data_IF_852623786094
#
_entry.id   IF_852623786094
#
_cell.length_a   1.000
_cell.length_b   1.000
_cell.length_c   1.000
_cell.angle_alpha   90.00
_cell.angle_beta   90.00
_cell.angle_gamma   90.00
#
_symmetry.space_group_name_H-M   'P 1'
#
loop_
_entity.id
_entity.type
_entity.pdbx_description
1 polymer ?
#
# COMPACT_ATOMS: atom_id res chain seq x y z
N UNK A 1 28.70 -16.06 -3.94
CA UNK A 1 27.94 -16.22 -5.56
C UNK A 1 26.61 -16.64 -4.69
N UNK A 2 24.87 -15.66 -4.97
CA UNK A 2 25.35 -14.71 -6.28
C UNK A 2 24.34 -13.84 -5.60
N UNK A 3 24.82 -12.52 -5.63
CA UNK A 3 23.93 -11.54 -5.37
C UNK A 3 24.00 -10.68 -6.85
N UNK A 4 23.81 -11.47 -7.88
CA UNK A 4 23.28 -11.15 -8.91
C UNK A 4 21.64 -11.00 -9.94
N UNK A 5 21.09 -11.87 -9.16
CA UNK A 5 19.46 -11.62 -9.44
C UNK A 5 19.00 -10.50 -9.06
N UNK A 6 18.98 -9.55 -8.18
CA UNK A 6 18.29 -8.49 -7.45
C UNK A 6 18.68 -7.25 -8.13
N UNK A 7 19.95 -7.20 -8.55
CA UNK A 7 20.06 -6.37 -9.18
C UNK A 7 19.74 -5.64 -10.60
N UNK A 8 19.09 -7.01 -11.24
CA UNK A 8 18.58 -7.33 -12.41
C UNK A 8 17.26 -6.31 -13.09
N UNK A 9 16.60 -5.87 -11.71
CA UNK A 9 15.01 -5.45 -11.76
C UNK A 9 15.12 -3.87 -12.73
N UNK A 10 16.22 -3.47 -11.65
CA UNK A 10 16.04 -1.67 -12.12
C UNK A 10 17.01 -1.38 -13.24
N UNK A 11 17.14 -2.37 -13.62
CA UNK A 11 18.11 -1.76 -15.17
C UNK A 11 17.35 -1.05 -16.16
N UNK A 12 15.94 -1.33 -17.04
CA UNK A 12 15.64 -0.76 -17.84
C UNK A 12 15.01 0.71 -17.89
N UNK A 13 16.11 2.08 -18.08
CA UNK A 13 15.70 2.98 -18.78
C UNK A 13 17.25 4.10 -18.63
N UNK A 14 18.35 3.61 -19.34
CA UNK A 14 19.78 4.50 -19.40
C UNK A 14 18.90 6.29 -19.62
N UNK A 15 19.11 6.99 -18.69
CA UNK A 15 19.03 8.68 -18.79
C UNK A 15 17.59 9.42 -17.95
N UNK A 16 16.82 8.80 -16.86
CA UNK A 16 15.92 9.51 -16.04
C UNK A 16 16.16 9.24 -14.79
N UNK A 17 16.14 10.63 -13.93
CA UNK A 17 16.45 10.23 -12.06
C UNK A 17 16.45 9.11 -11.72
N UNK A 18 15.35 8.43 -11.75
CA UNK A 18 14.98 6.94 -11.53
C UNK A 18 16.21 6.15 -11.48
N UNK A 19 17.29 5.89 -12.40
CA UNK A 19 18.49 5.29 -12.59
C UNK A 19 19.84 6.09 -11.55
N UNK A 20 19.60 6.67 -10.96
CA UNK A 20 20.84 7.65 -10.46
C UNK A 20 20.58 6.99 -8.65
N UNK A 21 18.98 7.42 -8.25
CA UNK A 21 18.95 6.93 -7.06
C UNK A 21 18.66 5.30 -6.38
N UNK A 22 18.02 4.40 -7.70
CA UNK A 22 18.61 2.79 -7.77
C UNK A 22 20.00 2.40 -7.48
N UNK A 23 21.09 3.87 -7.42
CA UNK A 23 22.25 2.70 -7.34
C UNK A 23 22.90 3.17 -6.05
N UNK A 24 21.48 3.56 -5.24
CA UNK A 24 22.50 3.99 -3.96
C UNK A 24 21.76 2.94 -3.04
N UNK A 25 22.48 2.33 -2.18
CA UNK A 25 22.22 0.37 -1.65
C UNK A 25 21.17 1.25 -0.23
N UNK A 26 20.31 -0.25 -0.43
CA UNK A 26 18.85 0.30 0.51
C UNK A 26 17.64 0.72 -0.25
N UNK A 27 18.16 1.08 -1.69
CA UNK A 27 16.48 1.36 -2.45
C UNK A 27 16.42 0.29 -3.06
N UNK A 28 15.17 -0.77 -3.44
CA UNK A 28 14.31 -1.42 -3.40
C UNK A 28 13.52 -1.12 -5.20
N UNK A 29 12.92 0.05 -5.24
CA UNK A 29 12.92 0.47 -6.31
C UNK A 29 12.26 2.27 -6.76
N UNK A 30 12.27 2.29 -7.87
CA UNK A 30 11.81 4.02 -7.73
C UNK A 30 10.35 4.03 -8.46
N UNK A 31 10.25 4.97 -8.57
CA UNK A 31 9.04 5.63 -9.55
C UNK A 31 8.41 6.85 -9.34
N UNK A 32 8.54 7.02 -11.16
CA UNK A 32 8.36 8.50 -11.45
C UNK A 32 6.38 9.29 -11.33
N UNK A 33 6.06 10.42 -10.84
CA UNK A 33 4.79 10.60 -10.85
C UNK A 33 4.19 10.47 -12.23
N UNK A 34 5.00 10.69 -13.36
CA UNK A 34 4.59 10.26 -14.83
C UNK A 34 4.01 8.65 -14.30
N UNK A 35 4.93 7.80 -14.43
CA UNK A 35 4.41 6.25 -14.65
C UNK A 35 3.17 6.10 -13.62
N UNK A 36 3.35 6.19 -12.49
CA UNK A 36 2.22 6.46 -11.60
C UNK A 36 0.65 6.83 -12.33
N UNK A 37 0.73 8.08 -13.07
CA UNK A 37 -0.40 8.54 -13.84
C UNK A 37 -0.84 7.76 -15.27
N UNK A 38 0.52 7.25 -15.96
CA UNK A 38 0.06 6.99 -17.15
C UNK A 38 -0.37 5.47 -16.93
N UNK A 39 0.25 4.71 -16.21
CA UNK A 39 0.47 3.20 -16.22
C UNK A 39 -0.57 2.85 -14.93
N UNK A 40 -1.10 1.70 -15.20
CA UNK A 40 -2.08 1.11 -14.21
C UNK A 40 -1.23 -0.17 -13.42
N UNK A 41 -0.94 -0.47 -12.33
CA UNK A 41 -0.47 -1.68 -11.71
C UNK A 41 -1.67 -2.17 -11.22
N UNK A 42 -1.66 -3.38 -11.07
CA UNK A 42 -3.32 -4.36 -10.13
C UNK A 42 -2.90 -5.03 -8.82
N UNK A 43 -1.75 -4.86 -8.85
CA UNK A 43 -1.42 -5.82 -7.18
C UNK A 43 0.25 -5.48 -7.12
N UNK A 44 1.08 -5.40 -6.02
CA UNK A 44 2.20 -5.57 -5.25
C UNK A 44 2.37 -4.34 -4.81
N UNK A 45 3.80 -3.94 -4.62
CA UNK A 45 4.23 -2.61 -4.53
C UNK A 45 3.83 -1.23 -5.10
N UNK A 46 3.86 -1.39 -6.38
CA UNK A 46 3.74 -0.35 -7.08
C UNK A 46 2.11 -0.07 -7.25
N UNK A 47 1.20 -0.93 -7.20
CA UNK A 47 -0.34 -0.88 -6.85
C UNK A 47 -0.60 -0.06 -5.82
N UNK A 48 0.27 -0.62 -4.25
CA UNK A 48 0.30 0.11 -3.44
C UNK A 48 0.66 1.80 -3.41
N UNK A 49 1.93 1.67 -3.89
CA UNK A 49 2.31 3.13 -4.42
C UNK A 49 1.33 4.18 -5.10
N UNK A 50 0.84 3.54 -5.94
CA UNK A 50 -0.39 4.24 -7.11
C UNK A 50 -1.71 4.40 -5.83
N UNK A 51 -2.11 4.05 -5.38
CA UNK A 51 -3.13 3.97 -4.43
C UNK A 51 -3.55 5.43 -3.78
N UNK A 52 -1.24 5.74 -3.38
CA UNK A 52 -1.17 6.42 -1.78
C UNK A 52 -0.89 7.94 -2.96
N UNK A 53 -0.88 7.83 -4.33
CA UNK A 53 -0.52 9.02 -5.00
C UNK A 53 -1.63 9.60 -4.91
N UNK A 54 -1.57 10.99 -4.79
CA UNK A 54 -1.93 12.23 -5.62
C UNK A 54 -1.46 13.19 -6.53
N UNK A 55 -1.84 13.51 -7.53
CA UNK A 55 -1.05 14.58 -8.46
C UNK A 55 -1.15 15.80 -8.14
N UNK A 56 -1.88 16.38 -7.20
CA UNK A 56 -1.74 17.97 -6.72
C UNK A 56 -0.72 18.21 -5.61
N UNK A 57 -0.79 16.41 -4.59
CA UNK A 57 0.12 16.32 -3.29
C UNK A 57 1.42 15.87 -3.26
N UNK A 58 1.65 14.60 -3.96
CA UNK A 58 2.51 13.85 -4.22
C UNK A 58 3.45 14.30 -4.98
N UNK A 59 4.86 14.11 -4.57
CA UNK A 59 5.89 14.32 -5.50
C UNK A 59 6.16 14.01 -7.18
N UNK A 60 7.40 14.47 -7.49
CA UNK A 60 7.59 13.66 -8.73
C UNK A 60 8.25 12.27 -8.74
N UNK A 61 9.00 11.91 -7.64
CA UNK A 61 9.37 10.44 -7.47
C UNK A 61 9.32 10.34 -6.32
N UNK A 62 8.92 8.90 -6.29
CA UNK A 62 8.56 7.89 -5.13
C UNK A 62 9.73 6.61 -4.85
N UNK A 63 10.41 6.52 -3.61
CA UNK A 63 11.49 5.91 -3.22
C UNK A 63 10.71 5.05 -2.73
N UNK A 64 11.13 3.50 -2.87
CA UNK A 64 10.78 2.11 -2.00
C UNK A 64 12.28 1.99 -1.99
N UNK A 65 11.82 1.80 -0.41
CA UNK A 65 12.89 1.23 0.11
C UNK A 65 13.27 -0.49 0.30
N UNK A 66 14.29 -1.29 0.37
CA UNK A 66 14.58 -2.76 0.97
C UNK A 66 13.68 -2.79 1.98
N UNK A 67 12.87 -4.09 2.55
CA UNK A 67 12.56 -4.57 3.24
C UNK A 67 13.16 -4.04 4.48
N UNK A 68 13.21 -3.65 5.89
CA UNK A 68 13.62 -3.84 6.86
C UNK A 68 14.77 -2.45 7.04
N UNK A 69 14.71 -1.77 5.57
CA UNK A 69 15.16 -0.31 5.89
C UNK A 69 14.15 0.94 6.04
N UNK A 70 14.98 1.55 6.94
CA UNK A 70 14.13 2.79 7.44
C UNK A 70 14.52 4.06 7.15
N UNK A 71 14.07 5.24 7.12
CA UNK A 71 14.19 6.52 6.93
C UNK A 71 14.99 6.96 8.45
N UNK A 72 16.01 7.41 8.16
CA UNK A 72 16.47 8.16 10.11
C UNK A 72 16.26 9.14 10.10
N UNK A 73 14.97 9.43 11.25
CA UNK A 73 14.38 10.99 11.35
C UNK A 73 14.90 11.27 12.56
N UNK A 74 15.66 10.59 13.54
CA UNK A 74 15.76 10.85 14.55
C UNK A 74 15.02 10.28 15.26
N UNK A 75 13.94 9.24 15.05
CA UNK A 75 13.19 8.64 16.09
C UNK A 75 13.65 7.17 15.56
N UNK A 76 13.76 6.12 16.66
CA UNK A 76 14.18 4.90 16.89
C UNK A 76 13.21 3.57 15.73
N UNK A 77 12.21 4.36 15.33
CA UNK A 77 11.39 3.17 14.57
C UNK A 77 10.77 4.33 13.50
N UNK A 78 10.47 3.74 12.29
CA UNK A 78 9.11 4.22 11.40
C UNK A 78 8.74 3.21 10.81
N UNK A 79 7.02 3.63 10.18
CA UNK A 79 6.45 3.04 9.42
C UNK A 79 6.10 3.77 8.35
N UNK A 80 6.21 3.37 6.55
CA UNK A 80 5.99 3.97 5.57
C UNK A 80 5.82 2.90 4.73
N UNK A 81 6.19 1.75 4.98
CA UNK A 81 7.03 0.55 3.92
C UNK A 81 5.69 -0.34 3.39
N UNK A 82 5.39 0.03 1.98
CA UNK A 82 3.77 -1.03 1.42
C UNK A 82 4.60 -2.75 1.83
N UNK A 83 5.35 -3.16 2.49
CA UNK A 83 5.40 -4.66 3.33
C UNK A 83 4.35 -4.44 4.00
N UNK A 84 4.45 -6.27 3.95
CA UNK A 84 3.26 -6.57 5.12
C UNK A 84 3.52 -6.46 6.65
N UNK A 85 4.89 -5.91 7.36
CA UNK A 85 4.98 -5.53 8.30
C UNK A 85 4.24 -4.14 8.82
N UNK A 86 4.21 -3.52 7.51
CA UNK A 86 3.38 -2.17 8.26
C UNK A 86 1.84 -2.35 7.30
N UNK A 87 1.94 -3.09 6.72
CA UNK A 87 0.44 -3.02 5.90
C UNK A 87 -0.61 -4.24 6.68
N UNK A 88 -0.25 -5.01 6.95
CA UNK A 88 -0.84 -5.89 8.02
C UNK A 88 -1.33 -5.33 9.24
N UNK A 89 -2.75 -5.17 9.75
CA UNK A 89 -2.90 -4.68 11.13
C UNK A 89 -4.11 -5.35 11.42
N UNK A 90 -4.03 -5.73 12.44
CA UNK A 90 -5.14 -5.99 13.06
C UNK A 90 -6.72 -5.66 13.08
N UNK A 91 -7.64 -6.05 13.19
CA UNK A 91 -9.00 -5.58 12.43
C UNK A 91 -10.40 -5.96 13.33
N UNK A 92 -10.72 -5.56 14.81
CA UNK A 92 -12.04 -6.23 15.95
C UNK A 92 -12.70 -5.62 15.61
N UNK A 93 -14.41 -6.30 15.22
CA UNK A 93 -16.00 -5.85 15.38
C UNK A 93 -16.38 -6.31 16.68
N UNK A 94 -17.04 -5.64 17.33
CA UNK A 94 -17.12 -5.89 18.10
C UNK A 94 -18.46 -4.94 18.53
N UNK A 95 -19.82 -5.40 19.26
CA UNK A 95 -20.92 -4.96 19.55
C UNK A 95 -22.10 -5.27 18.47
N UNK A 96 -23.03 -4.44 18.33
CA UNK A 96 -24.46 -4.21 18.07
C UNK A 96 -24.35 -4.82 16.49
N UNK A 97 -24.91 -6.62 16.20
CA UNK A 97 -24.80 -7.00 14.63
C UNK A 97 -24.16 -7.63 14.51
N UNK A 98 -23.06 -7.90 15.50
CA UNK A 98 -21.88 -8.84 15.18
C UNK A 98 -22.02 -10.19 15.85
N UNK A 99 -21.77 -11.05 15.42
CA UNK A 99 -21.73 -12.42 15.77
C UNK A 99 -19.84 -13.13 16.00
N UNK A 100 -20.06 -13.67 17.19
CA UNK A 100 -18.68 -14.60 17.64
C UNK A 100 -18.31 -14.63 16.19
N UNK A 101 -16.82 -15.10 15.50
CA UNK A 101 -16.25 -15.76 14.60
C UNK A 101 -14.76 -14.67 14.54
N UNK A 102 -14.11 -15.43 13.35
CA UNK A 102 -13.16 -15.66 13.11
C UNK A 102 -13.11 -15.42 11.33
N UNK A 103 -12.45 -14.43 10.58
CA UNK A 103 -12.26 -13.79 9.71
C UNK A 103 -11.19 -13.91 8.81
N UNK A 104 -11.32 -15.05 7.54
CA UNK A 104 -9.44 -15.60 7.92
C UNK A 104 -9.53 -14.57 6.14
N UNK A 105 -10.16 -14.40 5.56
CA UNK A 105 -10.45 -13.14 4.21
C UNK A 105 -9.86 -12.34 4.14
N UNK A 106 -9.08 -12.17 3.10
CA UNK A 106 -8.33 -10.49 3.03
C UNK A 106 -9.26 -9.44 2.65
N UNK A 107 -9.27 -8.94 3.76
CA UNK A 107 -9.74 -7.53 4.25
C UNK A 107 -9.36 -6.27 3.98
N UNK A 108 -9.54 -5.47 2.98
CA UNK A 108 -8.17 -4.05 2.63
C UNK A 108 -9.35 -2.70 3.87
N UNK A 109 -8.63 -2.17 4.43
CA UNK A 109 -8.69 -1.22 5.20
C UNK A 109 -9.65 0.28 4.56
N UNK A 110 -10.11 0.02 3.60
CA UNK A 110 -11.13 0.82 2.96
C UNK A 110 -12.45 0.50 2.70
N UNK A 111 -12.64 -1.20 3.18
CA UNK A 111 -13.90 -2.19 3.32
C UNK A 111 -14.57 -1.74 4.76
N UNK A 112 -14.23 -0.73 5.53
CA UNK A 112 -14.06 -0.56 7.08
C UNK A 112 -15.56 0.25 7.25
N UNK A 113 -15.42 1.21 5.93
CA UNK A 113 -15.96 2.47 6.24
C UNK A 113 -17.39 2.07 5.43
N UNK A 114 -17.94 1.43 4.53
CA UNK A 114 -18.82 0.79 3.60
C UNK A 114 -19.41 -0.17 5.14
N UNK A 115 -18.05 -1.04 5.17
CA UNK A 115 -19.14 -1.90 6.29
C UNK A 115 -20.21 -1.39 7.63
N UNK A 116 -19.35 -0.11 7.84
CA UNK A 116 -20.23 0.34 9.14
C UNK A 116 -21.48 1.62 8.12
N UNK A 117 -21.21 1.76 7.50
CA UNK A 117 -22.26 2.39 6.32
C UNK A 117 -23.51 1.55 5.99
N UNK A 118 -23.41 -0.08 5.98
CA UNK A 118 -24.44 -0.74 6.10
C UNK A 118 -24.96 -1.29 7.12
N UNK A 119 -24.22 -1.08 8.37
CA UNK A 119 -24.74 -1.79 9.30
C UNK A 119 -25.79 -0.40 10.36
N UNK A 120 -25.55 0.20 9.67
CA UNK A 120 -26.04 1.82 9.78
C UNK A 120 -27.82 2.25 8.63
N UNK A 121 -27.02 1.55 7.46
CA UNK A 121 -28.17 1.47 6.76
C UNK A 121 -28.25 2.99 6.40
N UNK A 122 -27.44 3.82 6.03
CA UNK A 122 -26.92 5.10 5.21
C UNK A 122 -25.96 4.50 3.89
N UNK A 123 -25.96 5.40 3.11
CA UNK A 123 -25.25 5.45 1.64
C UNK A 123 -23.81 5.62 2.13
N UNK A 124 -22.91 4.67 1.47
CA UNK A 124 -21.34 4.97 1.94
C UNK A 124 -20.47 6.15 1.66
N UNK A 125 -19.72 6.11 1.86
CA UNK A 125 -19.02 7.47 1.52
C UNK A 125 -18.70 7.94 0.09
N UNK A 126 -18.71 9.19 -0.19
CA UNK A 126 -18.78 9.20 -1.40
C UNK A 126 -17.72 8.73 -2.74
N UNK A 127 -16.40 8.98 -1.68
CA UNK A 127 -15.05 8.21 -2.35
C UNK A 127 -14.93 6.75 -1.28
N UNK A 128 -15.70 6.31 -1.44
CA UNK A 128 -15.41 4.97 -0.94
C UNK A 128 -14.97 3.82 -2.47
N UNK A 129 -13.72 3.48 -1.66
CA UNK A 129 -13.34 2.45 -3.29
C UNK A 129 -13.40 1.16 -2.24
N UNK A 130 -13.61 0.77 -1.53
CA UNK A 130 -14.45 -0.17 -0.55
C UNK A 130 -15.52 -1.64 -1.09
N UNK A 131 -15.98 -2.35 -0.25
CA UNK A 131 -17.45 -2.87 -0.39
C UNK A 131 -17.28 -3.21 0.82
N UNK A 132 -18.37 -3.43 1.66
CA UNK A 132 -18.64 -4.10 2.93
C UNK A 132 -18.45 -5.94 3.12
N UNK A 133 -17.62 -6.09 4.35
CA UNK A 133 -16.63 -7.16 4.60
C UNK A 133 -18.07 -8.02 4.24
N UNK A 134 -17.89 -9.13 3.32
CA UNK A 134 -19.15 -9.76 3.65
C UNK A 134 -19.18 -10.90 5.04
N UNK A 135 -17.87 -11.23 5.46
CA UNK A 135 -17.81 -12.25 6.45
C UNK A 135 -17.56 -11.86 8.27
N UNK A 136 -18.56 -10.22 8.02
CA UNK A 136 -19.08 -9.39 9.01
C UNK A 136 -20.73 -9.02 8.56
N UNK A 137 -21.11 -8.98 7.54
CA UNK A 137 -22.63 -8.03 7.30
C UNK A 137 -23.50 -9.90 7.25
N UNK A 138 -23.08 -10.85 6.31
CA UNK A 138 -23.84 -11.78 6.09
C UNK A 138 -23.68 -13.06 7.38
N UNK A 139 -23.44 -13.02 8.39
CA UNK A 139 -22.99 -13.86 9.28
C UNK A 139 -24.57 -14.53 9.95
#
# INVERSE_FOLDING_TARGET
MSQSSARAMCSIKNRSPMFSFCSFTGVSNTVTASTLQNAYFSDGVFAKMQKGYNQKRSGDVIINLDPGWSEKNGTSASHNSSYSYDTHVPLVWYGWKIKRGNIFEKVDMTDVAPTISYFLEIASPNASSGQPIQGVVNQ
#
